data_IF_908781161114
#
_entry.id   IF_908781161114
#
_cell.length_a   1.000
_cell.length_b   1.000
_cell.length_c   1.000
_cell.angle_alpha   90.00
_cell.angle_beta   90.00
_cell.angle_gamma   90.00
#
_symmetry.space_group_name_H-M   'P 1'
#
loop_
_entity.id
_entity.type
_entity.pdbx_description
1 polymer ?
#
# COMPACT_ATOMS: atom_id res chain seq x y z
N UNK A 1 -12.06 -24.57 9.26
CA UNK A 1 -11.68 -22.63 9.45
C UNK A 1 -12.40 -22.38 8.49
N UNK A 2 -13.64 -22.11 8.75
CA UNK A 2 -14.65 -21.41 7.61
C UNK A 2 -13.72 -20.41 6.67
N UNK A 3 -13.82 -20.88 5.80
CA UNK A 3 -13.49 -19.25 3.77
C UNK A 3 -13.89 -18.06 4.77
N UNK A 4 -15.07 -18.10 5.31
CA UNK A 4 -15.90 -16.73 5.62
C UNK A 4 -14.93 -16.39 6.45
N UNK A 5 -14.25 -16.61 7.32
CA UNK A 5 -13.33 -16.41 8.98
C UNK A 5 -12.19 -15.56 8.52
N UNK A 6 -11.56 -16.53 7.53
CA UNK A 6 -10.73 -16.16 7.00
C UNK A 6 -10.24 -14.73 6.07
N UNK A 7 -11.85 -14.75 5.29
CA UNK A 7 -12.03 -13.47 4.53
C UNK A 7 -12.80 -12.01 6.07
N UNK A 8 -13.06 -12.86 6.96
CA UNK A 8 -13.50 -11.44 8.21
C UNK A 8 -12.12 -10.99 8.73
N UNK A 9 -11.32 -11.95 8.98
CA UNK A 9 -9.87 -11.73 9.71
C UNK A 9 -9.27 -10.73 8.78
N UNK A 10 -9.17 -10.92 7.38
CA UNK A 10 -8.58 -10.08 6.33
C UNK A 10 -8.90 -9.09 6.09
N UNK A 11 -10.44 -8.64 5.92
CA UNK A 11 -10.86 -7.35 6.01
C UNK A 11 -10.48 -6.31 6.96
N UNK A 12 -10.43 -6.48 7.87
CA UNK A 12 -9.90 -6.06 9.22
C UNK A 12 -8.49 -5.14 8.46
N UNK A 13 -7.46 -6.20 7.69
CA UNK A 13 -6.26 -5.27 8.02
C UNK A 13 -6.21 -4.95 6.53
N UNK A 14 -6.87 -5.26 5.53
CA UNK A 14 -6.98 -4.22 4.04
C UNK A 14 -7.50 -2.77 4.72
N UNK A 15 -8.92 -3.05 5.11
CA UNK A 15 -8.66 -1.61 5.59
C UNK A 15 -8.25 -0.68 6.30
N UNK A 16 -7.45 -0.99 6.99
CA UNK A 16 -6.09 -0.34 7.55
C UNK A 16 -4.89 0.05 6.69
N UNK A 17 -4.49 -0.89 5.45
CA UNK A 17 -3.49 -0.57 4.84
C UNK A 17 -3.65 0.46 4.06
N UNK A 18 -4.78 0.96 3.54
CA UNK A 18 -4.76 2.32 3.16
C UNK A 18 -4.45 3.79 3.47
N UNK A 19 -5.17 3.56 4.88
CA UNK A 19 -4.71 5.41 5.94
C UNK A 19 -3.32 4.99 6.01
N UNK A 20 -2.61 3.79 6.51
CA UNK A 20 -1.72 3.52 7.14
C UNK A 20 -0.54 4.07 5.73
N UNK A 21 -0.86 3.54 4.57
CA UNK A 21 0.28 3.66 3.28
C UNK A 21 0.21 5.33 3.12
N UNK A 22 -1.26 6.22 3.66
CA UNK A 22 -1.28 7.24 3.01
C UNK A 22 0.04 7.86 4.14
N UNK A 23 -0.77 7.60 5.93
CA UNK A 23 0.24 8.12 6.67
C UNK A 23 1.75 8.49 6.39
N UNK A 24 2.12 6.74 6.20
CA UNK A 24 3.67 6.98 5.88
C UNK A 24 4.10 7.34 4.51
N UNK A 25 3.30 7.75 3.35
CA UNK A 25 4.18 8.44 2.32
C UNK A 25 4.09 10.02 2.93
N UNK A 26 2.97 10.43 3.71
CA UNK A 26 3.19 11.81 4.54
C UNK A 26 4.35 11.66 5.43
N UNK A 27 4.06 11.23 6.13
CA UNK A 27 5.16 11.42 7.54
C UNK A 27 6.71 11.58 6.76
N UNK A 28 7.08 10.27 5.41
CA UNK A 28 7.97 10.06 4.90
C UNK A 28 8.35 11.26 4.04
N UNK A 29 7.80 11.99 3.43
CA UNK A 29 8.11 13.51 2.58
C UNK A 29 7.61 14.52 3.39
N UNK A 30 7.39 14.45 4.30
CA UNK A 30 7.19 15.81 5.75
C UNK A 30 8.90 15.88 6.43
N UNK A 31 9.21 14.52 6.73
CA UNK A 31 10.68 14.58 7.39
C UNK A 31 11.56 15.62 6.10
N UNK A 32 11.34 15.19 4.81
CA UNK A 32 12.28 15.85 3.59
C UNK A 32 12.20 16.51 3.04
N UNK A 33 11.13 17.83 3.20
CA UNK A 33 10.91 18.74 2.43
C UNK A 33 10.18 20.12 3.78
N UNK A 34 10.17 20.99 3.25
CA UNK A 34 9.78 22.03 3.81
C UNK A 34 8.94 22.63 3.42
N UNK A 35 8.41 22.55 2.34
CA UNK A 35 7.29 23.65 1.53
C UNK A 35 6.21 22.60 1.75
N UNK A 36 4.55 22.87 1.81
CA UNK A 36 3.76 21.80 2.08
C UNK A 36 3.37 21.32 0.66
N UNK A 37 2.83 22.02 -0.01
CA UNK A 37 2.75 21.42 -1.96
C UNK A 37 3.59 20.94 -2.12
N UNK A 38 5.21 20.50 -2.20
CA UNK A 38 6.09 19.92 -2.28
C UNK A 38 5.75 18.62 -1.42
N UNK A 39 5.65 18.47 -0.22
CA UNK A 39 5.26 17.45 0.81
C UNK A 39 3.74 16.57 0.22
N UNK A 40 2.87 17.68 0.22
CA UNK A 40 1.49 16.62 -0.57
C UNK A 40 1.59 16.31 -2.14
N UNK A 41 2.06 16.74 -3.39
CA UNK A 41 2.09 16.36 -4.20
C UNK A 41 3.13 14.56 -4.10
N UNK A 42 4.66 15.24 -3.67
CA UNK A 42 5.29 13.87 -3.50
C UNK A 42 4.64 12.57 -3.02
N UNK A 43 4.08 13.43 -1.82
CA UNK A 43 3.29 12.31 -0.66
C UNK A 43 2.11 11.34 -1.63
N UNK A 44 1.75 11.94 -2.27
CA UNK A 44 0.49 11.30 -3.46
C UNK A 44 1.56 10.54 -4.27
N UNK A 45 1.85 10.74 -5.26
CA UNK A 45 2.99 10.00 -6.16
C UNK A 45 3.29 9.01 -5.55
N UNK A 46 4.29 9.04 -3.88
CA UNK A 46 4.73 7.73 -3.91
C UNK A 46 3.95 6.76 -3.14
N UNK A 47 2.03 7.57 -2.50
CA UNK A 47 1.49 6.19 -2.33
C UNK A 47 1.19 5.45 -3.55
N UNK A 48 0.91 6.37 -4.84
CA UNK A 48 0.76 5.15 -5.99
C UNK A 48 1.56 4.34 -6.66
N UNK A 49 2.34 5.25 -6.61
CA UNK A 49 3.55 4.45 -6.67
C UNK A 49 3.94 3.27 -6.12
N UNK A 50 3.88 3.27 -4.70
CA UNK A 50 4.07 2.02 -3.38
C UNK A 50 3.05 0.77 -3.84
N UNK A 51 1.43 1.45 -4.37
CA UNK A 51 0.41 0.69 -4.36
C UNK A 51 0.70 -0.05 -6.00
N UNK A 52 0.99 0.49 -7.04
CA UNK A 52 1.47 -0.35 -7.93
C UNK A 52 2.75 -1.44 -8.07
N UNK A 53 3.59 -0.33 -7.22
CA UNK A 53 4.75 -1.69 -7.18
C UNK A 53 4.68 -2.84 -6.67
N UNK A 54 3.96 -2.86 -5.48
CA UNK A 54 3.58 -3.97 -4.18
C UNK A 54 2.34 -5.26 -4.87
N UNK A 55 1.71 -4.32 -5.88
CA UNK A 55 0.44 -4.91 -6.73
C UNK A 55 1.01 -5.38 -7.89
N UNK A 56 2.13 -4.84 -8.65
CA UNK A 56 2.62 -5.81 -9.89
C UNK A 56 3.39 -7.09 -9.02
N UNK A 57 4.20 -6.97 -7.75
CA UNK A 57 5.40 -7.96 -7.61
C UNK A 57 4.18 -8.89 -6.88
N UNK A 58 2.74 -8.80 -6.56
CA UNK A 58 2.28 -9.78 -5.91
C UNK A 58 1.16 -10.49 -7.49
N UNK A 59 0.89 -9.73 -8.42
CA UNK A 59 0.49 -10.26 -9.28
C UNK A 59 1.27 -11.54 -10.61
N UNK A 60 2.80 -10.78 -10.26
CA UNK A 60 3.79 -11.59 -10.73
C UNK A 60 4.43 -12.53 -10.33
N UNK A 61 4.18 -12.97 -8.86
CA UNK A 61 4.21 -13.66 -7.83
C UNK A 61 3.26 -14.61 -7.65
N UNK A 62 1.54 -14.28 -7.65
CA UNK A 62 0.87 -15.08 -7.90
C UNK A 62 0.43 -16.00 -9.43
N UNK A 63 0.99 -15.51 -10.83
CA UNK A 63 1.50 -16.06 -11.88
C UNK A 63 2.74 -17.00 -11.47
N UNK A 64 3.78 -16.53 -11.02
CA UNK A 64 4.99 -17.68 -10.84
C UNK A 64 4.32 -19.09 -10.44
N UNK A 65 3.28 -18.88 -9.22
CA UNK A 65 3.20 -19.61 -8.22
C UNK A 65 2.04 -20.56 -9.19
N UNK A 66 1.17 -20.49 -10.03
CA UNK A 66 0.45 -21.22 -10.78
C UNK A 66 1.35 -22.21 -11.70
N UNK A 67 2.70 -22.14 -12.22
CA UNK A 67 3.57 -23.07 -12.58
C UNK A 67 4.62 -23.09 -11.86
N UNK A 68 4.51 -23.40 -10.55
CA UNK A 68 5.28 -23.82 -9.47
C UNK A 68 4.75 -24.77 -8.61
#
# INVERSE_FOLDING_TARGET
>A
MSVSLLFANQVNAIVYLIPLLAVISLVYNATRYEIPEIIIKRSIRFFFTAIIIMGTLMTLLAVLSWNL
#
